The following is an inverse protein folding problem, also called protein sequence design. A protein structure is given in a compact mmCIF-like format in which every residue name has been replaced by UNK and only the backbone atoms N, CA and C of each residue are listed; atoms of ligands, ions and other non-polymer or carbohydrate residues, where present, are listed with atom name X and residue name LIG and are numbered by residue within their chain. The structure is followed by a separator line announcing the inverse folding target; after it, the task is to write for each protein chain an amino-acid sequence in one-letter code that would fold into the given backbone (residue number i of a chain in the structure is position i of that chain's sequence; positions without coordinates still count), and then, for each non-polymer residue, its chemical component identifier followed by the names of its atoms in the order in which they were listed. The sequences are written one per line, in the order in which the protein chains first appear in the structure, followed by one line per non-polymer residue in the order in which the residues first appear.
data_IF_693881324597
#
_entry.id   IF_693881324597
#
_cell.length_a   1.000
_cell.length_b   1.000
_cell.length_c   1.000
_cell.angle_alpha   90.00
_cell.angle_beta   90.00
_cell.angle_gamma   90.00
#
_symmetry.space_group_name_H-M   'P 1'
#
loop_
_entity.id
_entity.type
_entity.pdbx_description
1 polymer ?
#
# COMPACT_ATOMS: atom_id res chain seq x y z
N UNK A 1 0.13 -5.93 -21.24
CA UNK A 1 -0.76 -4.12 -21.85
C UNK A 1 0.49 -3.59 -22.27
N UNK A 2 0.62 -2.79 -22.87
CA UNK A 2 1.75 -1.75 -23.44
C UNK A 2 1.07 -0.47 -23.75
N UNK A 3 1.52 0.68 -23.28
CA UNK A 3 1.64 1.59 -23.06
C UNK A 3 2.52 2.83 -24.10
N UNK A 4 1.95 3.63 -24.87
CA UNK A 4 2.60 4.44 -25.79
C UNK A 4 1.94 6.13 -25.58
N UNK A 5 3.11 6.90 -25.50
CA UNK A 5 2.81 8.51 -24.50
C UNK A 5 3.56 8.99 -25.68
N UNK A 6 2.97 10.01 -26.75
CA UNK A 6 3.50 11.13 -27.25
C UNK A 6 2.96 12.06 -26.73
N UNK A 7 4.53 12.82 -26.23
CA UNK A 7 4.13 14.24 -25.20
C UNK A 7 5.29 15.41 -25.82
N UNK A 8 5.11 16.53 -26.49
CA UNK A 8 6.04 17.09 -26.74
C UNK A 8 7.30 16.57 -28.12
N UNK A 9 6.54 15.91 -28.94
CA UNK A 9 7.68 15.08 -30.12
C UNK A 9 8.50 14.18 -29.25
N UNK A 10 8.01 13.94 -28.32
CA UNK A 10 8.78 12.40 -27.36
C UNK A 10 7.89 11.41 -27.26
N UNK A 11 8.50 10.45 -27.46
CA UNK A 11 7.52 9.04 -27.42
C UNK A 11 8.15 8.73 -25.86
N UNK A 12 7.08 8.07 -24.88
CA UNK A 12 7.14 7.19 -23.84
C UNK A 12 6.26 5.64 -23.67
N UNK A 13 7.21 4.77 -23.54
CA UNK A 13 6.39 3.61 -23.57
C UNK A 13 6.71 2.69 -22.58
N UNK A 14 6.02 2.28 -21.78
CA UNK A 14 6.07 1.13 -20.70
C UNK A 14 5.32 -0.12 -21.02
N UNK A 15 5.36 -1.36 -20.45
CA UNK A 15 4.71 -2.47 -20.18
C UNK A 15 4.15 -3.02 -18.84
N UNK A 16 3.23 -3.55 -18.77
CA UNK A 16 2.42 -4.18 -17.55
C UNK A 16 2.16 -5.45 -17.72
N UNK A 17 2.62 -6.33 -16.72
CA UNK A 17 2.22 -7.71 -16.59
C UNK A 17 0.88 -7.36 -15.97
N UNK A 18 -0.07 -8.56 -16.76
CA UNK A 18 -1.23 -8.41 -15.79
C UNK A 18 -1.47 -9.69 -15.94
N UNK A 19 -0.60 -11.27 -15.72
CA UNK A 19 -1.71 -12.07 -15.21
C UNK A 19 -1.04 -12.21 -14.14
N UNK A 20 -1.38 -11.93 -13.53
CA UNK A 20 -1.85 -11.35 -11.20
C UNK A 20 -2.45 -12.42 -11.25
N UNK A 21 -2.23 -13.34 -10.24
CA UNK A 21 -3.39 -14.26 -9.35
C UNK A 21 -3.56 -13.53 -8.71
N UNK A 22 -4.93 -13.60 -8.41
CA UNK A 22 -5.96 -12.82 -7.24
C UNK A 22 -5.44 -14.08 -5.96
N UNK A 23 -4.60 -12.72 -5.12
CA UNK A 23 -4.98 -13.59 -3.84
C UNK A 23 -6.03 -14.20 -2.68
N UNK A 24 -6.56 -14.86 -2.25
CA UNK A 24 -7.74 -15.31 -1.02
C UNK A 24 -6.84 -14.94 -0.06
N UNK A 25 -7.29 -14.03 1.29
CA UNK A 25 -7.36 -14.01 2.55
C UNK A 25 -7.72 -14.90 3.10
N UNK A 26 -6.74 -15.45 3.96
CA UNK A 26 -7.56 -16.90 4.93
C UNK A 26 -7.80 -16.13 6.19
N UNK A 27 -7.45 -15.26 6.41
CA UNK A 27 -7.58 -14.62 7.99
C UNK A 27 -7.04 -13.15 8.40
N UNK A 28 -7.92 -12.37 9.61
CA UNK A 28 -7.78 -11.24 9.32
C UNK A 28 -7.64 -11.32 11.09
N UNK A 29 -6.41 -10.73 11.97
CA UNK A 29 -6.19 -10.57 12.85
C UNK A 29 -5.74 -8.99 13.66
N UNK A 30 -6.06 -9.01 14.48
CA UNK A 30 -5.46 -7.62 15.43
C UNK A 30 -4.48 -7.72 16.30
N UNK A 31 -3.15 -6.59 16.64
CA UNK A 31 -2.42 -6.74 17.75
C UNK A 31 -2.56 -4.91 17.95
N UNK A 32 -2.33 -5.20 19.22
CA UNK A 32 -2.60 -3.98 19.88
C UNK A 32 -1.11 -3.07 20.44
N UNK A 33 0.10 -4.01 19.42
CA UNK A 33 1.48 -3.36 19.48
C UNK A 33 2.35 -4.49 18.67
N UNK A 34 3.14 -3.85 17.65
CA UNK A 34 3.98 -4.61 17.23
C UNK A 34 5.70 -3.08 16.96
N UNK A 35 6.38 -3.53 16.81
CA UNK A 35 7.17 -2.65 16.43
C UNK A 35 7.72 -2.78 15.36
N UNK A 36 8.09 -1.83 14.65
CA UNK A 36 8.84 -0.94 13.43
C UNK A 36 9.89 -0.16 13.46
N UNK A 37 10.57 0.62 13.03
CA UNK A 37 11.43 1.06 12.31
C UNK A 37 10.67 2.27 12.64
N UNK A 38 9.64 2.99 13.06
CA UNK A 38 8.97 4.05 13.28
C UNK A 38 8.62 4.15 15.25
N UNK A 39 8.42 2.87 15.20
CA UNK A 39 8.14 2.42 17.18
C UNK A 39 7.15 1.70 17.39
N UNK A 40 6.46 1.41 18.17
CA UNK A 40 5.23 0.53 18.60
C UNK A 40 4.23 1.28 18.33
N UNK A 41 3.06 0.44 17.52
CA UNK A 41 2.23 0.59 16.57
C UNK A 41 1.15 -0.44 16.59
N UNK A 42 0.00 -0.13 16.82
CA UNK A 42 -1.35 -1.16 16.82
C UNK A 42 -1.56 -1.22 15.29
N UNK A 43 -1.54 -2.66 14.78
CA UNK A 43 -1.64 -3.32 13.30
C UNK A 43 -2.75 -4.12 13.46
N UNK A 44 -3.14 -4.32 11.96
CA UNK A 44 -3.76 -5.26 11.36
C UNK A 44 -3.30 -6.29 10.60
N UNK A 45 -3.62 -7.62 10.59
CA UNK A 45 -2.59 -8.84 10.53
C UNK A 45 -3.41 -9.47 9.22
N UNK A 46 -3.27 -9.16 8.14
CA UNK A 46 -3.51 -10.46 7.21
C UNK A 46 -2.41 -11.63 6.78
N UNK A 47 -3.66 -12.80 6.75
CA UNK A 47 -2.75 -13.91 6.22
C UNK A 47 -3.50 -14.65 5.04
N UNK A 48 -2.86 -15.08 4.51
CA UNK A 48 -2.70 -15.43 2.59
C UNK A 48 -2.10 -16.48 2.32
N UNK A 49 -2.09 -17.28 1.66
CA UNK A 49 -1.42 -17.92 0.57
C UNK A 49 -0.61 -17.29 -0.34
N UNK A 50 0.41 -17.35 -0.93
CA UNK A 50 0.96 -17.31 -1.55
C UNK A 50 1.31 -17.45 -2.73
N UNK A 51 0.91 -17.16 -3.85
CA UNK A 51 0.72 -18.08 -5.57
C UNK A 51 1.98 -18.56 -6.02
N UNK A 52 2.04 -19.89 -6.58
CA UNK A 52 2.67 -20.37 -6.67
C UNK A 52 3.36 -20.02 -8.45
N UNK A 53 4.34 -19.60 -8.20
CA UNK A 53 4.77 -18.78 -9.53
C UNK A 53 6.24 -17.13 -9.07
N UNK A 54 6.89 -17.70 -10.27
CA UNK A 54 8.32 -16.55 -9.68
C UNK A 54 7.72 -15.12 -9.74
N UNK A 55 7.74 -14.34 -7.92
CA UNK A 55 8.25 -13.39 -7.73
C UNK A 55 6.46 -12.47 -8.01
N UNK A 56 5.83 -12.74 -6.65
CA UNK A 56 4.55 -11.83 -6.40
C UNK A 56 4.85 -10.78 -5.69
N UNK A 57 4.04 -9.36 -6.14
CA UNK A 57 3.89 -8.64 -4.86
C UNK A 57 2.71 -8.01 -4.42
N UNK A 58 2.87 -7.71 -3.11
CA UNK A 58 1.27 -7.32 -2.44
C UNK A 58 1.37 -5.83 -1.98
N UNK A 59 0.12 -5.38 -1.34
CA UNK A 59 0.07 -4.10 -0.79
C UNK A 59 -1.32 -4.18 -0.36
N UNK A 60 -1.72 -4.07 0.83
CA UNK A 60 -2.61 -3.78 1.87
C UNK A 60 -3.20 -3.02 1.14
N UNK A 61 -4.82 -3.23 1.14
CA UNK A 61 -5.98 -2.01 1.14
C UNK A 61 -6.77 -2.37 1.89
N UNK A 62 -7.27 -0.82 2.41
CA UNK A 62 -8.39 -1.21 3.15
C UNK A 62 -9.77 -0.05 3.18
N UNK A 63 -10.66 -0.27 3.19
CA UNK A 63 -12.50 0.40 3.13
C UNK A 63 -12.77 0.85 4.61
N UNK A 64 -13.11 1.55 5.23
CA UNK A 64 -13.66 1.93 6.68
C UNK A 64 -14.44 3.41 6.51
N UNK A 65 -14.99 3.41 7.49
CA UNK A 65 -15.01 5.15 8.14
C UNK A 65 -14.25 5.41 8.89
N UNK A 66 -13.56 6.84 9.03
CA UNK A 66 -13.12 7.28 10.25
C UNK A 66 -13.96 8.63 10.22
N UNK A 67 -13.07 8.98 11.85
CA UNK A 67 -14.10 10.05 12.45
C UNK A 67 -13.36 11.47 11.52
N UNK A 68 -14.47 12.21 10.73
CA UNK A 68 -13.89 13.77 10.57
C UNK A 68 -13.26 14.63 10.84
N UNK A 69 -13.27 14.52 12.35
CA UNK A 69 -12.71 15.69 13.22
C UNK A 69 -11.08 14.64 13.14
N UNK A 70 -10.76 13.85 13.21
CA UNK A 70 -9.36 13.64 12.79
C UNK A 70 -9.19 13.49 11.17
N UNK A 71 -8.73 14.78 11.13
CA UNK A 71 -8.78 15.15 9.60
C UNK A 71 -6.95 15.16 9.55
N UNK A 72 -6.21 14.04 10.19
CA UNK A 72 -4.79 14.45 9.72
C UNK A 72 -4.30 13.02 10.35
N UNK A 73 -3.74 12.37 9.14
CA UNK A 73 -2.89 10.96 9.32
C UNK A 73 -1.37 11.70 9.95
N UNK A 74 -1.33 12.76 10.24
CA UNK A 74 -0.32 13.00 10.65
C UNK A 74 -0.58 14.63 11.59
N UNK A 75 0.06 14.88 12.79
CA UNK A 75 -0.48 15.68 13.28
C UNK A 75 0.70 17.49 12.82
N UNK A 76 1.54 16.83 12.07
CA UNK A 76 2.34 18.35 11.48
C UNK A 76 1.93 19.22 10.13
N UNK A 77 0.48 18.43 9.44
CA UNK A 77 -0.03 19.13 7.93
C UNK A 77 -1.01 19.90 8.05
N UNK A 78 -1.66 20.89 8.49
CA UNK A 78 -2.69 21.76 8.89
C UNK A 78 -3.29 21.79 7.14
N UNK A 79 -4.01 20.39 6.81
CA UNK A 79 -4.34 20.39 5.46
C UNK A 79 -5.56 19.86 5.98
N UNK A 80 -6.77 21.00 6.19
CA UNK A 80 -8.00 20.45 6.14
C UNK A 80 -8.48 20.48 4.61
N UNK A 81 -9.40 19.56 4.55
CA UNK A 81 -10.08 18.80 3.37
C UNK A 81 -11.41 19.96 3.54
N UNK A 82 -11.87 20.52 3.22
CA UNK A 82 -13.42 21.30 2.37
C UNK A 82 -14.57 20.21 1.93
N UNK A 83 -14.06 19.03 1.79
CA UNK A 83 -14.80 18.01 1.59
C UNK A 83 -15.86 16.79 2.19
N UNK A 84 -14.90 17.43 3.57
CA UNK A 84 -15.23 16.56 4.93
C UNK A 84 -16.31 17.27 5.88
N UNK A 85 -17.61 16.80 5.17
CA UNK A 85 -18.99 17.49 5.52
C UNK A 85 -19.81 16.87 6.79
N UNK A 86 -19.03 16.36 7.56
CA UNK A 86 -19.96 14.96 8.09
C UNK A 86 -18.90 14.31 9.27
N UNK A 87 -19.73 13.49 10.15
CA UNK A 87 -19.26 13.27 11.56
C UNK A 87 -18.25 11.82 10.81
N UNK A 88 -18.37 11.56 10.15
CA UNK A 88 -17.29 10.32 9.90
C UNK A 88 -17.46 10.47 8.07
N UNK A 89 -16.27 9.78 7.79
CA UNK A 89 -16.04 9.51 5.86
C UNK A 89 -15.43 8.16 5.47
N UNK A 90 -16.29 8.24 4.51
CA UNK A 90 -15.42 6.52 3.75
C UNK A 90 -14.01 6.89 2.88
N UNK A 91 -13.47 6.18 3.48
CA UNK A 91 -11.69 6.51 3.02
C UNK A 91 -11.48 4.75 2.28
N UNK A 92 -10.53 5.39 1.69
CA UNK A 92 -10.09 3.75 0.85
C UNK A 92 -8.22 4.20 1.48
N UNK A 93 -7.89 3.51 2.12
CA UNK A 93 -6.79 2.99 2.57
C UNK A 93 -5.58 2.49 2.11
N UNK A 94 -4.58 2.97 1.08
CA UNK A 94 -3.81 2.05 0.79
C UNK A 94 -2.29 1.70 1.41
N UNK A 95 -2.16 0.57 2.00
CA UNK A 95 -0.80 0.61 2.49
C UNK A 95 0.64 1.36 1.74
N UNK A 96 1.13 1.70 3.01
CA UNK A 96 2.27 3.02 2.09
C UNK A 96 3.22 1.42 1.45
N UNK A 97 3.72 0.46 2.00
CA UNK A 97 4.79 -0.59 1.92
C UNK A 97 4.44 -1.24 0.93
N UNK A 98 4.92 -1.68 0.21
CA UNK A 98 4.65 -3.05 -0.81
C UNK A 98 5.64 -4.20 -0.17
N UNK A 99 5.07 -5.25 -0.37
CA UNK A 99 5.53 -6.54 -0.23
C UNK A 99 6.17 -7.26 -1.33
N UNK A 100 7.33 -8.47 -1.16
CA UNK A 100 7.71 -9.22 -2.33
C UNK A 100 7.64 -10.71 -1.43
N UNK A 101 7.31 -11.63 -2.18
CA UNK A 101 7.17 -13.04 -1.97
C UNK A 101 8.43 -13.34 -1.44
N UNK A 102 9.48 -12.74 -1.66
CA UNK A 102 10.73 -13.47 -1.76
C UNK A 102 11.04 -15.19 -2.49
N UNK A 103 9.97 -15.23 -3.18
CA UNK A 103 9.45 -16.62 -3.60
C UNK A 103 9.31 -17.90 -2.62
N UNK A 104 8.48 -17.50 -1.90
CA UNK A 104 7.84 -18.14 -0.60
C UNK A 104 6.45 -18.71 -1.57
N UNK A 105 6.71 -19.23 -2.43
CA UNK A 105 6.08 -19.98 -3.30
C UNK A 105 4.59 -20.95 -2.29
N UNK A 106 3.53 -20.80 -2.47
CA UNK A 106 2.64 -21.82 -1.33
C UNK A 106 2.77 -22.22 0.09
N UNK A 107 3.59 -21.13 0.27
CA UNK A 107 3.78 -20.85 1.84
C UNK A 107 2.70 -19.52 2.29
N UNK A 108 2.30 -19.20 3.39
CA UNK A 108 1.67 -18.42 4.09
C UNK A 108 2.23 -17.28 4.33
N UNK A 109 1.84 -16.24 3.75
CA UNK A 109 2.72 -14.26 3.90
C UNK A 109 1.30 -13.83 4.99
N UNK A 110 2.19 -13.23 5.38
CA UNK A 110 1.52 -12.46 6.63
C UNK A 110 1.85 -11.12 6.28
N UNK A 111 1.31 -9.89 6.10
CA UNK A 111 1.21 -8.95 5.73
C UNK A 111 0.92 -7.86 7.49
N UNK A 112 1.42 -7.13 8.12
CA UNK A 112 0.78 -6.27 9.19
C UNK A 112 0.69 -5.03 8.55
N UNK A 113 0.15 -4.26 8.98
CA UNK A 113 -0.01 -2.86 8.25
C UNK A 113 -0.80 -1.96 9.55
N UNK A 114 0.03 -0.80 10.06
CA UNK A 114 -0.88 0.19 10.96
C UNK A 114 -1.57 1.12 9.99
N UNK A 115 -2.53 1.12 10.49
CA UNK A 115 -3.80 2.05 9.82
C UNK A 115 -3.10 3.29 10.21
N UNK A 116 -3.52 4.15 9.03
CA UNK A 116 -2.82 5.70 8.70
C UNK A 116 -3.97 6.65 9.54
N UNK A 117 -4.86 6.18 9.46
CA UNK A 117 -5.65 7.09 10.62
C UNK A 117 -6.06 6.35 11.58
N UNK A 118 -6.43 7.05 13.30
CA UNK A 118 -7.06 6.40 14.52
C UNK A 118 -8.52 5.96 13.89
N UNK A 119 -9.04 4.75 14.95
CA UNK A 119 -9.97 4.16 14.70
C UNK A 119 -10.49 3.98 16.44
N UNK A 120 -11.44 3.30 16.32
CA UNK A 120 -12.32 3.45 17.30
C UNK A 120 -12.99 1.78 17.49
N UNK A 121 -13.85 1.18 18.74
CA UNK A 121 -14.04 -0.21 18.98
C UNK A 121 -15.44 -0.31 18.14
N UNK A 122 -15.64 -1.26 17.61
CA UNK A 122 -16.88 -1.65 16.36
C UNK A 122 -16.91 -1.26 15.28
N UNK A 123 -15.67 0.12 14.62
CA UNK A 123 -15.60 0.01 13.50
C UNK A 123 -15.92 -1.06 12.24
N UNK A 124 -16.38 -0.74 11.60
CA UNK A 124 -16.24 -2.28 10.32
C UNK A 124 -15.42 -1.23 9.45
N UNK A 125 -14.83 -1.89 8.76
CA UNK A 125 -13.54 -2.17 7.55
C UNK A 125 -13.50 -3.47 6.44
N UNK A 126 -13.20 -2.86 5.25
CA UNK A 126 -13.07 -4.06 4.51
C UNK A 126 -12.07 -4.06 3.91
N UNK A 127 -11.32 -5.39 4.15
CA UNK A 127 -9.86 -5.53 3.98
C UNK A 127 -9.95 -6.42 2.75
N UNK A 128 -8.50 -5.83 1.88
CA UNK A 128 -8.03 -6.40 1.02
C UNK A 128 -6.80 -6.42 0.36
N UNK A 129 -6.20 -7.06 0.05
CA UNK A 129 -4.60 -7.58 -0.72
C UNK A 129 -4.82 -7.37 -2.40
N UNK A 130 -3.93 -6.44 -2.39
CA UNK A 130 -3.82 -6.35 -4.17
C UNK A 130 -2.77 -6.93 -4.29
N UNK A 131 -2.79 -7.91 -5.20
CA UNK A 131 -1.41 -8.46 -6.23
C UNK A 131 -1.11 -7.43 -7.29
N UNK A 132 0.26 -6.67 -7.24
CA UNK A 132 0.87 -5.55 -8.25
C UNK A 132 2.07 -6.26 -9.16
N UNK A 133 2.27 -6.00 -10.07
CA UNK A 133 3.23 -6.15 -10.96
C UNK A 133 4.30 -5.26 -10.62
N UNK A 134 5.62 -6.06 -10.93
CA UNK A 134 6.79 -5.57 -10.57
C UNK A 134 7.14 -3.97 -10.86
N UNK A 135 6.51 -3.38 -11.92
CA UNK A 135 6.89 -1.76 -11.66
C UNK A 135 6.21 -0.66 -11.02
N UNK A 136 4.58 -1.19 -10.50
CA UNK A 136 3.88 -0.75 -9.32
C UNK A 136 5.17 -1.01 -7.54
N UNK A 137 5.45 -2.23 -8.00
CA UNK A 137 6.35 -2.46 -6.71
C UNK A 137 7.50 -1.84 -6.64
N UNK A 138 8.82 -1.72 -7.75
CA UNK A 138 9.36 -1.22 -7.89
C UNK A 138 9.24 0.96 -7.53
N UNK A 139 8.88 1.49 -8.05
CA UNK A 139 7.62 2.60 -7.38
C UNK A 139 7.74 2.72 -6.13
N UNK A 140 6.77 2.09 -5.32
CA UNK A 140 6.42 2.03 -4.12
C UNK A 140 7.45 1.97 -3.45
N UNK A 141 8.36 0.83 -3.42
CA UNK A 141 9.60 0.81 -2.57
C UNK A 141 10.29 1.76 -3.01
N UNK A 142 10.64 2.48 -3.87
CA UNK A 142 11.72 3.73 -4.01
C UNK A 142 11.05 5.03 -2.96
N UNK A 143 9.87 5.05 -2.72
CA UNK A 143 9.17 6.02 -2.47
C UNK A 143 8.68 5.78 -0.60
N UNK A 144 8.89 4.85 -0.49
CA UNK A 144 9.23 3.80 1.20
C UNK A 144 10.45 4.63 1.58
N UNK A 145 11.72 3.81 0.39
CA UNK A 145 12.98 4.36 1.21
C UNK A 145 13.35 5.07 1.48
N UNK A 146 12.90 6.27 0.08
CA UNK A 146 12.95 7.60 0.45
C UNK A 146 12.74 8.00 1.70
N UNK A 147 10.93 7.58 1.95
CA UNK A 147 10.93 8.83 2.85
C UNK A 147 11.36 8.05 4.21
N UNK A 148 12.07 6.65 4.36
CA UNK A 148 12.98 5.91 5.33
C UNK A 148 14.05 6.79 5.69
N UNK A 149 14.95 7.48 4.15
CA UNK A 149 16.19 7.97 4.39
C UNK A 149 15.55 9.25 4.78
N UNK A 150 14.63 10.33 4.61
CA UNK A 150 14.37 11.21 5.21
C UNK A 150 14.14 11.15 7.22
N UNK A 151 13.68 10.42 7.50
CA UNK A 151 13.12 10.22 8.79
C UNK A 151 14.53 9.92 9.87
N UNK A 152 15.76 9.17 8.87
CA UNK A 152 16.31 9.30 9.47
C UNK A 152 17.69 9.17 9.08
N UNK A 153 18.62 10.31 10.56
CA UNK A 153 19.77 11.09 10.40
C UNK A 153 20.97 10.41 9.42
N UNK A 154 20.68 8.99 10.01
CA UNK A 154 21.69 8.88 10.09
C UNK A 154 22.35 7.79 8.75
N UNK A 155 20.76 7.36 7.67
CA UNK A 155 21.07 7.37 6.52
C UNK A 155 21.19 7.85 5.28
N UNK A 156 21.69 7.58 4.05
CA UNK A 156 22.42 8.06 2.94
C UNK A 156 21.02 8.53 2.32
N UNK A 157 21.10 9.64 1.77
CA UNK A 157 19.81 10.57 0.79
C UNK A 157 19.43 9.15 0.01
N UNK A 158 18.36 8.80 -0.07
CA UNK A 158 17.84 7.88 -0.98
C UNK A 158 16.93 8.83 -2.11
N UNK A 159 17.45 9.09 -3.46
CA UNK A 159 17.01 9.42 -4.53
C UNK A 159 15.97 8.63 -5.41
N UNK A 160 15.21 9.18 -5.91
CA UNK A 160 13.95 8.16 -6.71
C UNK A 160 15.14 7.76 -7.99
N UNK A 161 15.30 6.69 -8.68
CA UNK A 161 15.79 6.14 -9.54
C UNK A 161 15.05 6.30 -10.70
N UNK A 162 15.18 6.40 -12.14
CA UNK A 162 14.73 6.33 -13.30
C UNK A 162 13.16 5.33 -13.76
N UNK A 163 12.39 5.44 -13.70
CA UNK A 163 11.23 4.33 -13.59
C UNK A 163 11.43 3.69 -15.06
N UNK A 164 9.88 3.02 -15.70
CA UNK A 164 10.01 2.46 -17.24
C UNK A 164 10.08 3.99 -18.10
N UNK A 165 10.10 5.00 -17.51
CA UNK A 165 9.69 6.17 -18.80
C UNK A 165 11.16 6.55 -18.60
N UNK A 166 12.05 6.42 -18.20
CA UNK A 166 13.44 6.78 -17.99
C UNK A 166 14.34 7.94 -17.52
N UNK A 167 14.96 8.82 -17.53
CA UNK A 167 15.49 9.94 -17.00
C UNK A 167 14.39 11.60 -17.35
N UNK A 168 13.57 11.40 -18.12
CA UNK A 168 12.84 12.41 -18.90
C UNK A 168 11.20 12.13 -18.56
N UNK A 169 10.71 11.09 -17.61
CA UNK A 169 9.45 11.24 -16.87
C UNK A 169 9.76 10.16 -15.30
N UNK A 170 8.74 10.99 -14.59
CA UNK A 170 8.73 10.45 -13.45
C UNK A 170 7.26 10.03 -13.54
N UNK A 171 7.21 8.59 -12.63
CA UNK A 171 6.06 7.66 -13.09
C UNK A 171 6.09 5.69 -13.03
N UNK A 172 4.64 5.38 -12.84
CA UNK A 172 5.13 3.39 -13.73
C UNK A 172 3.62 3.98 -14.40
N UNK A 173 3.62 2.58 -15.22
CA UNK A 173 2.78 1.67 -15.98
C UNK A 173 2.24 0.33 -15.81
N UNK A 174 1.43 0.03 -14.98
CA UNK A 174 1.31 -1.08 -14.10
C UNK A 174 -0.21 -1.78 -14.09
N UNK A 175 -0.21 -2.93 -13.94
CA UNK A 175 -1.46 -3.20 -13.62
C UNK A 175 -1.61 -4.13 -12.16
N UNK A 176 -2.71 -4.39 -11.80
CA UNK A 176 -3.20 -4.78 -10.22
C UNK A 176 -4.42 -5.86 -10.53
N UNK A 177 -4.46 -6.82 -9.79
CA UNK A 177 -5.69 -7.30 -9.43
C UNK A 177 -5.75 -7.34 -7.69
N UNK A 178 -7.25 -7.20 -7.10
CA UNK A 178 -7.49 -7.32 -5.81
C UNK A 178 -8.57 -8.43 -5.46
N UNK A 179 -7.66 -9.27 -4.04
CA UNK A 179 -8.73 -10.14 -3.45
C UNK A 179 -10.46 -9.80 -3.36
N UNK A 180 -10.50 -10.68 -2.91
CA UNK A 180 -11.87 -11.06 -2.29
C UNK A 180 -11.83 -9.51 -1.02
N UNK A 181 -13.07 -9.00 -0.90
CA UNK A 181 -13.30 -7.85 0.73
C UNK A 181 -13.34 -9.19 1.58
N UNK A 182 -12.54 -9.16 2.58
CA UNK A 182 -13.11 -9.25 3.98
C UNK A 182 -13.44 -8.74 5.34
N UNK A 183 -14.72 -8.58 5.38
CA UNK A 183 -14.37 -7.76 6.84
C UNK A 183 -14.08 -8.22 7.87
N UNK A 184 -13.70 -7.02 8.52
CA UNK A 184 -13.04 -7.30 9.89
C UNK A 184 -13.68 -5.61 10.95
N UNK A 185 -13.84 -6.01 11.73
CA UNK A 185 -14.03 -5.19 13.28
C UNK A 185 -13.29 -4.74 14.13
N UNK A 186 -13.01 -3.58 14.39
CA UNK A 186 -11.83 -3.17 15.06
C UNK A 186 -12.25 -3.79 16.40
N UNK A 187 -11.47 -4.43 17.59
CA UNK A 187 -11.60 -4.91 18.66
C UNK A 187 -11.70 -3.74 20.01
N UNK A 188 -10.93 -2.68 19.48
CA UNK A 188 -10.83 -1.58 20.16
C UNK A 188 -10.93 -0.11 19.84
#
# INVERSE_FOLDING_TARGET
YHLEITWQGSIYEADATTNLEKVVIDSIAYTQAFNDVYGEHEGVITYFKDPVGPGNYFRFQEYRQVDSSLAHASIKLSLQNDCILGDTIFILELGRSVYNDENNDGNQIKIVVEPAYTHREGIESVIKIQSIDANIYKFYDQLDQQKLAQFNPFVEPVFLRDGQFGDRAFGFFGALTRSEGVSFTYPE
#
